data_IF_104549092924
#
_entry.id   IF_104549092924
#
_cell.length_a   1.000
_cell.length_b   1.000
_cell.length_c   1.000
_cell.angle_alpha   90.00
_cell.angle_beta   90.00
_cell.angle_gamma   90.00
#
_symmetry.space_group_name_H-M   'P 1'
#
loop_
_entity.id
_entity.type
_entity.pdbx_description
1 polymer ?
#
# COMPACT_ATOMS: atom_id res chain seq x y z
N UNK A 1 19.45 -3.08 8.58
CA UNK A 1 18.49 -3.62 9.16
C UNK A 1 18.38 -4.87 8.73
N UNK A 2 17.55 -5.93 9.61
CA UNK A 2 17.44 -7.07 8.80
C UNK A 2 15.69 -7.02 8.50
N UNK A 3 15.07 -8.18 8.28
CA UNK A 3 13.66 -8.35 7.98
C UNK A 3 13.11 -8.45 9.57
N UNK A 4 13.55 -9.40 10.26
CA UNK A 4 13.35 -9.64 11.84
C UNK A 4 13.31 -8.42 12.68
N UNK A 5 14.17 -7.49 11.98
CA UNK A 5 14.24 -6.26 13.03
C UNK A 5 12.86 -5.21 12.95
N UNK A 6 12.93 -5.42 11.10
CA UNK A 6 11.74 -4.48 11.00
C UNK A 6 10.70 -4.90 11.67
N UNK A 7 10.21 -6.39 11.47
CA UNK A 7 8.84 -6.97 12.01
C UNK A 7 8.84 -6.68 13.42
N UNK A 8 10.04 -6.37 14.28
CA UNK A 8 9.80 -6.27 15.50
C UNK A 8 9.45 -5.02 16.08
N UNK A 9 9.74 -3.88 15.50
CA UNK A 9 9.86 -2.80 15.47
C UNK A 9 8.85 -2.27 15.40
N UNK A 10 7.59 -2.88 13.98
CA UNK A 10 6.11 -2.42 14.03
C UNK A 10 5.63 -3.23 14.68
N UNK A 11 6.26 -4.42 15.06
CA UNK A 11 5.59 -5.20 16.21
C UNK A 11 4.96 -4.24 17.33
N UNK A 12 6.62 -4.10 18.24
CA UNK A 12 6.61 -3.81 19.22
C UNK A 12 5.79 -2.23 18.93
N UNK A 13 5.77 -1.29 17.89
CA UNK A 13 4.64 -0.10 17.99
C UNK A 13 3.38 -0.29 17.50
N UNK A 14 3.01 -1.64 17.53
CA UNK A 14 1.67 -2.11 17.75
C UNK A 14 0.72 -1.61 16.18
N UNK A 15 1.69 -2.32 15.61
CA UNK A 15 1.08 -2.25 14.11
C UNK A 15 0.58 -4.20 13.57
N UNK A 16 -0.57 -4.19 13.56
CA UNK A 16 -1.24 -5.49 13.86
C UNK A 16 -0.75 -6.29 12.60
N UNK A 17 -0.54 -5.60 11.04
CA UNK A 17 0.16 -6.62 10.67
C UNK A 17 1.50 -6.42 10.12
N UNK A 18 2.13 -6.59 11.21
CA UNK A 18 3.97 -6.08 11.04
C UNK A 18 4.37 -6.90 10.18
N UNK A 19 4.22 -8.08 9.74
CA UNK A 19 5.39 -9.12 9.25
C UNK A 19 4.90 -8.78 7.84
N UNK A 20 3.52 -9.08 7.42
CA UNK A 20 3.06 -8.19 5.87
C UNK A 20 3.66 -6.50 5.51
N UNK A 21 3.22 -5.60 6.32
CA UNK A 21 4.14 -4.65 6.29
C UNK A 21 5.32 -4.27 5.83
N UNK A 22 6.13 -5.24 6.99
CA UNK A 22 7.58 -5.55 6.66
C UNK A 22 7.96 -6.13 5.87
N UNK A 23 7.50 -7.30 4.90
CA UNK A 23 7.48 -7.73 3.49
C UNK A 23 7.47 -6.58 2.43
N UNK A 24 6.23 -6.25 2.63
CA UNK A 24 6.34 -4.17 1.90
C UNK A 24 7.08 -3.55 2.00
N UNK A 25 7.60 -3.09 2.47
CA UNK A 25 8.14 -2.44 2.93
C UNK A 25 9.80 -2.70 2.65
N UNK A 26 9.95 -4.19 2.60
CA UNK A 26 11.14 -4.60 2.80
C UNK A 26 11.58 -4.70 0.75
N UNK A 27 10.11 -5.51 -0.22
CA UNK A 27 10.01 -5.37 -1.49
C UNK A 27 10.27 -4.05 -2.31
N UNK A 28 9.71 -3.27 -1.23
CA UNK A 28 9.69 -1.65 -1.65
C UNK A 28 11.21 -1.11 -2.19
N UNK A 29 11.48 -1.21 -1.19
CA UNK A 29 13.03 -0.49 -1.09
C UNK A 29 14.19 -1.09 -1.31
N UNK A 30 14.50 -2.38 -1.83
CA UNK A 30 15.19 -3.33 -1.72
C UNK A 30 14.92 -4.36 -3.48
N UNK A 31 13.75 -4.03 -3.51
CA UNK A 31 13.34 -5.65 -4.95
C UNK A 31 13.28 -6.91 -4.44
N UNK A 32 13.52 -7.29 -2.84
CA UNK A 32 13.68 -8.59 -2.66
C UNK A 32 11.91 -9.27 -2.60
N UNK A 33 11.92 -9.92 -3.71
CA UNK A 33 10.67 -10.79 -3.88
C UNK A 33 9.93 -11.41 -2.64
N UNK A 34 8.62 -10.70 -1.74
CA UNK A 34 8.35 -11.87 -0.88
C UNK A 34 8.31 -13.39 -0.88
N UNK A 35 8.68 -14.14 -2.27
CA UNK A 35 8.66 -15.35 -1.94
C UNK A 35 10.16 -15.50 -1.80
N UNK A 36 11.09 -14.67 -1.38
CA UNK A 36 12.77 -14.80 -1.61
C UNK A 36 13.15 -14.34 -0.04
N UNK A 37 11.92 -14.26 0.61
CA UNK A 37 11.80 -13.57 2.24
C UNK A 37 12.50 -14.55 2.85
N UNK A 38 12.34 -16.18 2.69
CA UNK A 38 12.52 -16.66 4.03
C UNK A 38 14.26 -16.70 3.76
N UNK A 39 15.03 -16.56 2.22
CA UNK A 39 16.39 -17.00 1.82
C UNK A 39 17.03 -15.64 2.55
N UNK A 40 16.40 -14.61 3.05
CA UNK A 40 17.27 -13.34 3.09
C UNK A 40 16.94 -12.59 4.39
N UNK A 41 15.96 -13.91 5.23
CA UNK A 41 15.53 -13.52 6.21
C UNK A 41 16.30 -12.45 7.51
N UNK A 42 18.06 -13.40 7.12
CA UNK A 42 19.03 -12.45 8.22
C UNK A 42 20.01 -11.72 7.78
N UNK A 43 19.38 -11.54 6.47
CA UNK A 43 20.16 -10.65 5.82
C UNK A 43 20.18 -9.40 6.07
N UNK A 44 21.28 -8.20 6.30
CA UNK A 44 21.20 -6.91 6.64
C UNK A 44 20.92 -5.97 5.45
N UNK A 45 20.68 -5.37 5.28
CA UNK A 45 20.02 -4.33 4.37
C UNK A 45 20.36 -2.60 4.87
N UNK A 46 21.32 -2.34 4.24
CA UNK A 46 21.82 -1.16 4.49
C UNK A 46 21.34 0.22 3.28
N UNK A 47 19.52 0.27 3.52
CA UNK A 47 19.13 1.44 2.84
C UNK A 47 18.63 2.01 3.74
N UNK A 48 19.03 3.52 3.52
CA UNK A 48 18.76 4.68 4.42
C UNK A 48 17.21 5.36 4.43
N UNK A 49 16.56 5.08 2.99
CA UNK A 49 15.60 5.09 2.77
C UNK A 49 14.47 4.24 3.55
N UNK A 50 14.74 2.89 3.50
CA UNK A 50 13.75 1.80 4.24
C UNK A 50 14.10 1.82 5.56
N UNK A 51 14.96 2.57 6.18
CA UNK A 51 15.21 2.91 7.92
C UNK A 51 14.17 3.89 7.96
N UNK A 52 14.33 4.75 7.16
CA UNK A 52 13.27 6.14 7.43
C UNK A 52 11.97 5.66 7.33
N UNK A 53 11.73 4.99 6.37
CA UNK A 53 10.27 4.20 5.85
C UNK A 53 9.72 3.61 6.78
N UNK A 54 10.39 2.44 7.68
CA UNK A 54 10.59 2.24 9.32
C UNK A 54 9.96 2.51 10.33
N UNK A 55 10.89 4.01 10.43
CA UNK A 55 10.69 4.75 11.66
C UNK A 55 9.37 5.64 11.81
N UNK A 56 9.14 5.96 10.23
CA UNK A 56 7.84 6.70 10.06
C UNK A 56 6.44 5.69 10.14
N UNK A 57 6.51 4.71 9.51
CA UNK A 57 5.66 3.76 9.88
C UNK A 57 5.13 2.99 11.38
N UNK A 58 6.40 2.91 12.03
CA UNK A 58 6.45 2.91 13.70
C UNK A 58 5.85 4.03 14.17
N UNK A 59 5.97 5.36 13.95
CA UNK A 59 5.20 6.66 14.30
C UNK A 59 3.29 6.37 13.90
N UNK A 60 3.16 5.29 13.26
CA UNK A 60 1.88 5.40 12.56
C UNK A 60 1.64 6.65 11.61
N UNK A 61 2.45 6.60 10.65
CA UNK A 61 2.35 7.11 9.06
C UNK A 61 1.65 6.26 8.51
N UNK A 62 0.80 6.68 7.52
CA UNK A 62 -0.16 5.69 6.69
C UNK A 62 0.95 4.72 5.78
N UNK A 63 1.10 3.16 5.57
CA UNK A 63 1.98 2.58 4.86
C UNK A 63 1.70 3.06 3.33
N UNK A 64 0.56 3.02 2.89
CA UNK A 64 0.46 3.95 1.72
C UNK A 64 1.05 4.84 0.88
N UNK A 65 1.17 5.81 1.91
CA UNK A 65 1.56 7.57 1.54
C UNK A 65 3.43 7.00 1.67
N UNK A 66 3.93 6.15 2.36
CA UNK A 66 5.17 5.65 2.68
C UNK A 66 5.62 5.26 1.42
N UNK A 67 4.86 4.22 0.67
CA UNK A 67 5.19 3.11 -0.51
C UNK A 67 4.81 4.00 -1.84
N UNK A 68 4.09 5.21 -1.50
CA UNK A 68 3.25 6.33 -2.82
C UNK A 68 2.35 5.39 -3.98
N UNK A 69 2.55 4.82 -3.66
CA UNK A 69 0.86 3.78 -4.46
C UNK A 69 0.39 2.56 -3.92
N UNK A 70 -0.57 2.28 -3.82
CA UNK A 70 -1.97 1.28 -3.31
C UNK A 70 -2.77 0.85 -4.39
N UNK A 71 -2.87 -0.51 -4.08
CA UNK A 71 -3.53 -1.00 -5.35
C UNK A 71 -5.10 -1.14 -5.06
N UNK A 72 -6.18 -1.07 -6.26
CA UNK A 72 -7.42 -0.52 -6.02
C UNK A 72 -8.25 -1.53 -7.03
N UNK A 73 -9.21 -2.58 -7.43
CA UNK A 73 -9.82 -2.90 -8.37
C UNK A 73 -8.79 -3.82 -9.50
N UNK A 74 -7.96 -4.26 -9.02
CA UNK A 74 -6.74 -4.75 -9.65
C UNK A 74 -5.37 -4.11 -10.33
N UNK A 75 -5.77 -2.07 -10.11
CA UNK A 75 -4.89 -1.63 -10.46
C UNK A 75 -4.19 -0.83 -9.82
N UNK A 76 -3.24 -0.33 -9.88
CA UNK A 76 -2.41 0.33 -8.55
C UNK A 76 -2.57 1.62 -9.31
N UNK A 77 -2.51 2.57 -8.10
CA UNK A 77 -2.66 3.78 -8.15
C UNK A 77 -1.66 4.58 -7.04
N UNK A 78 -1.22 5.49 -7.89
CA UNK A 78 -0.13 6.80 -7.23
C UNK A 78 -0.68 7.28 -6.29
N UNK A 79 -0.23 7.12 -5.28
CA UNK A 79 -0.58 8.36 -3.84
C UNK A 79 -0.04 8.85 -3.15
N UNK A 80 -0.42 10.57 -2.91
CA UNK A 80 0.35 11.74 -2.48
C UNK A 80 -0.38 11.74 -0.94
N UNK A 81 -0.27 12.39 -0.10
CA UNK A 81 -0.82 12.48 1.24
C UNK A 81 -1.76 13.69 0.71
N UNK A 82 -2.05 14.44 -0.54
CA UNK A 82 -3.42 15.25 -0.56
C UNK A 82 -4.26 14.41 -0.78
N UNK A 83 -4.33 13.12 -1.45
CA UNK A 83 -5.38 12.21 -2.18
C UNK A 83 -5.71 11.14 -0.77
N UNK A 84 -7.12 10.84 -0.74
CA UNK A 84 -7.65 9.63 0.76
C UNK A 84 -6.90 8.56 0.27
N UNK A 85 -6.92 7.48 0.50
CA UNK A 85 -6.09 6.10 0.29
C UNK A 85 -7.22 5.47 -0.43
N UNK A 86 -7.54 5.08 -0.89
CA UNK A 86 -8.58 4.24 -1.60
C UNK A 86 -8.89 2.73 -0.65
N UNK A 87 -10.09 2.58 -0.25
CA UNK A 87 -10.55 1.76 0.63
C UNK A 87 -11.13 0.85 -0.22
N UNK A 88 -11.20 -0.80 0.61
CA UNK A 88 -11.02 -2.22 0.20
C UNK A 88 -12.41 -1.78 -0.10
N UNK A 89 -13.59 -1.38 0.91
CA UNK A 89 -15.30 -1.13 0.59
C UNK A 89 -15.27 -0.19 -0.48
N UNK A 90 -14.61 0.33 -0.50
CA UNK A 90 -15.19 1.07 -1.95
C UNK A 90 -14.83 0.72 -3.37
N UNK A 91 -14.40 -0.77 -3.82
CA UNK A 91 -14.78 -1.65 -4.82
C UNK A 91 -15.54 -2.36 -4.61
N UNK A 92 -16.72 -2.54 -4.00
CA UNK A 92 -18.64 -2.71 -3.75
C UNK A 92 -18.63 -1.46 -4.62
N UNK A 93 -18.49 -0.26 -4.49
CA UNK A 93 -19.45 0.75 -5.14
C UNK A 93 -19.13 0.69 -6.73
N UNK A 94 -17.72 0.47 -7.05
CA UNK A 94 -17.21 -0.03 -8.22
C UNK A 94 -18.00 -1.11 -9.02
N UNK A 95 -18.14 -1.98 -8.78
CA UNK A 95 -18.92 -3.14 -8.71
C UNK A 95 -20.37 -3.04 -8.83
N UNK A 96 -20.86 -2.13 -7.99
CA UNK A 96 -22.68 -1.48 -8.03
C UNK A 96 -22.59 -0.59 -8.82
N UNK A 97 -21.29 0.34 -9.46
CA UNK A 97 -22.16 1.09 -10.53
C UNK A 97 -21.85 0.52 -11.51
N UNK A 98 -20.97 0.00 -11.82
CA UNK A 98 -20.38 -1.02 -13.33
C UNK A 98 -21.66 -1.52 -13.53
N UNK A 99 -22.40 -2.16 -12.90
CA UNK A 99 -23.85 -2.80 -13.41
C UNK A 99 -24.77 -1.99 -14.17
N UNK A 100 -24.98 -0.74 -13.46
CA UNK A 100 -25.74 0.18 -13.01
C UNK A 100 -25.62 1.68 -14.68
N UNK A 101 -24.36 1.81 -15.30
CA UNK A 101 -24.16 2.50 -16.13
C UNK A 101 -23.95 1.73 -17.51
N UNK A 102 -24.92 2.38 -18.66
CA UNK A 102 -24.80 1.42 -19.48
C UNK A 102 -23.63 1.52 -20.39
N UNK A 103 -23.57 0.65 -21.63
CA UNK A 103 -22.30 0.95 -22.50
C UNK A 103 -21.89 1.81 -23.35
N UNK A 104 -20.78 2.85 -22.97
CA UNK A 104 -21.37 3.66 -23.42
C UNK A 104 -21.30 5.13 -22.81
N UNK A 105 -22.17 5.10 -21.46
CA UNK A 105 -22.72 5.86 -20.91
C UNK A 105 -21.91 7.10 -20.11
N UNK A 106 -22.48 7.81 -19.55
CA UNK A 106 -21.52 8.80 -18.77
C UNK A 106 -21.46 8.94 -17.73
N UNK A 107 -20.79 9.18 -16.62
CA UNK A 107 -21.05 9.67 -14.91
C UNK A 107 -20.04 10.25 -14.70
N UNK A 108 -20.30 10.82 -13.45
CA UNK A 108 -19.22 11.81 -13.09
C UNK A 108 -18.85 11.38 -11.23
N UNK A 109 -17.71 11.85 -11.06
CA UNK A 109 -16.95 11.22 -9.90
C UNK A 109 -16.64 12.33 -9.04
N UNK A 110 -17.44 12.31 -7.86
CA UNK A 110 -17.67 14.00 -7.62
C UNK A 110 -16.45 13.66 -6.14
N UNK A 111 -15.70 14.58 -6.29
CA UNK A 111 -14.67 14.22 -5.32
C UNK A 111 -14.01 12.73 -5.48
N UNK A 112 -13.21 12.81 -6.73
CA UNK A 112 -12.19 11.56 -7.12
C UNK A 112 -11.08 11.30 -6.39
N UNK A 113 -10.59 11.91 -6.00
CA UNK A 113 -9.25 11.73 -4.90
C UNK A 113 -7.84 11.87 -5.87
N UNK A 114 -7.66 10.32 -5.56
CA UNK A 114 -6.40 9.81 -6.96
C UNK A 114 -7.06 9.14 -8.44
N UNK A 115 -8.51 8.86 -8.60
CA UNK A 115 -9.26 8.57 -9.55
C UNK A 115 -9.52 7.22 -9.69
N UNK A 116 -9.25 6.58 -8.15
CA UNK A 116 -9.41 5.05 -8.30
C UNK A 116 -10.86 4.81 -8.94
N UNK A 117 -12.29 5.07 -8.68
CA UNK A 117 -13.68 4.63 -9.03
C UNK A 117 -13.77 5.54 -10.37
N UNK A 118 -12.94 6.60 -10.92
CA UNK A 118 -13.12 6.90 -12.48
C UNK A 118 -12.75 6.24 -13.36
N UNK A 119 -11.48 5.19 -12.95
CA UNK A 119 -10.59 5.09 -13.55
C UNK A 119 -11.00 3.28 -13.53
N UNK A 120 -11.41 2.62 -12.40
CA UNK A 120 -12.11 1.52 -12.68
C UNK A 120 -12.96 1.06 -13.12
N UNK A 121 -14.45 2.26 -13.47
CA UNK A 121 -15.81 2.08 -14.40
C UNK A 121 -15.09 2.27 -15.66
#
# INVERSE_FOLDING_TARGET
MTYQKICKILSDAGIAGARYEAALLLEHFSGVNRAELPLVRDKEFGIPELLAAVERRAARYPLQYILGEWSFCREKYELTPDCLIPRADTELLVDAAARLIPPGGSFIDAGTGCGCIAISL
#
